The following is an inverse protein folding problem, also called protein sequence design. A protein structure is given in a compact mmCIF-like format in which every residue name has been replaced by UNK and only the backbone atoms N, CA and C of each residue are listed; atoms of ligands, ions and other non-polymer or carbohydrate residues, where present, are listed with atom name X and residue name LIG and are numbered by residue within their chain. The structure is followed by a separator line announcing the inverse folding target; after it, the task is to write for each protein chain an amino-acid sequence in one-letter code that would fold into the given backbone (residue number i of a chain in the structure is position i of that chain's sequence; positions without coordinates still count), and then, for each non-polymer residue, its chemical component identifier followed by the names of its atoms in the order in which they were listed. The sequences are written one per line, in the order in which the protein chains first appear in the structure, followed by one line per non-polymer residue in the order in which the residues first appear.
data_IF_600458057659
#
_entry.id   IF_600458057659
#
_cell.length_a   1.000
_cell.length_b   1.000
_cell.length_c   1.000
_cell.angle_alpha   90.00
_cell.angle_beta   90.00
_cell.angle_gamma   90.00
#
_symmetry.space_group_name_H-M   'P 1'
#
loop_
_entity.id
_entity.type
_entity.pdbx_description
1 polymer ?
#
# COMPACT_ATOMS: atom_id res chain seq x y z
N UNK A 1 12.89 4.86 -29.11
CA UNK A 1 12.95 5.27 -28.04
C UNK A 1 12.87 4.01 -27.09
N UNK A 2 14.46 3.80 -26.62
CA UNK A 2 14.52 2.80 -25.61
C UNK A 2 13.49 3.21 -23.93
N UNK A 3 12.97 1.70 -23.76
CA UNK A 3 12.07 1.33 -22.67
C UNK A 3 12.30 2.02 -21.54
N UNK A 4 12.08 3.70 -20.83
CA UNK A 4 12.43 3.59 -19.45
C UNK A 4 12.88 2.33 -18.61
N UNK A 5 13.88 2.43 -17.75
CA UNK A 5 14.70 1.20 -16.44
C UNK A 5 13.10 0.71 -15.62
N UNK A 6 13.16 -0.28 -15.01
CA UNK A 6 12.06 -0.10 -13.84
C UNK A 6 12.79 -0.61 -12.35
N UNK A 7 12.59 -0.30 -11.44
CA UNK A 7 13.38 -0.79 -10.27
C UNK A 7 12.49 -1.52 -9.34
N UNK A 8 12.71 -3.08 -9.99
CA UNK A 8 11.94 -4.05 -9.38
C UNK A 8 11.37 -5.05 -8.19
N UNK A 9 13.16 -4.48 -7.88
CA UNK A 9 13.84 -5.39 -6.69
C UNK A 9 15.16 -5.04 -5.62
N UNK A 10 15.11 -5.28 -4.58
CA UNK A 10 16.20 -4.75 -4.16
C UNK A 10 16.76 -5.59 -2.77
N UNK A 11 17.55 -6.09 -2.80
CA UNK A 11 18.85 -6.64 -1.64
C UNK A 11 19.08 -5.70 -0.48
N UNK A 12 19.01 -6.23 0.25
CA UNK A 12 19.58 -5.73 1.46
C UNK A 12 19.82 -6.42 2.42
N UNK A 13 21.60 -6.22 3.04
CA UNK A 13 21.79 -6.82 4.26
C UNK A 13 21.38 -6.09 5.80
N UNK A 14 19.72 -6.51 5.77
CA UNK A 14 19.07 -5.62 6.76
C UNK A 14 18.09 -6.71 8.07
N UNK A 15 17.95 -6.99 9.18
CA UNK A 15 16.92 -7.49 9.22
C UNK A 15 15.71 -7.64 9.03
N UNK A 16 14.99 -8.41 9.32
CA UNK A 16 13.44 -8.62 9.38
C UNK A 16 12.74 -8.16 7.62
N UNK A 17 13.29 -8.58 6.96
CA UNK A 17 12.70 -8.54 5.77
C UNK A 17 11.47 -9.24 5.35
N UNK A 18 10.98 -8.28 4.30
CA UNK A 18 9.22 -8.98 3.84
C UNK A 18 9.55 -8.52 3.04
N UNK A 19 8.70 -9.32 2.10
CA UNK A 19 8.28 -9.42 0.34
C UNK A 19 6.87 -8.84 0.13
N UNK A 20 6.41 -7.92 0.00
CA UNK A 20 4.96 -7.97 -0.85
C UNK A 20 4.87 -7.87 -1.77
N UNK A 21 3.73 -7.91 -2.91
CA UNK A 21 3.12 -7.94 -4.18
C UNK A 21 4.20 -6.45 -4.91
N UNK A 22 4.07 -5.24 -4.12
CA UNK A 22 4.50 -4.32 -4.63
C UNK A 22 5.94 -3.51 -3.99
N UNK A 23 5.76 -3.84 -2.24
CA UNK A 23 6.77 -3.38 -1.66
C UNK A 23 7.67 -4.14 -1.00
N UNK A 24 8.89 -3.66 -0.64
CA UNK A 24 9.89 -4.47 0.20
C UNK A 24 9.94 -3.99 1.60
N UNK A 25 10.28 -4.29 3.13
CA UNK A 25 10.68 -3.73 4.19
C UNK A 25 11.47 -4.54 4.73
N UNK A 26 12.20 -3.80 5.90
CA UNK A 26 13.10 -4.11 6.76
C UNK A 26 13.35 -3.33 8.19
N UNK A 27 13.58 -4.40 8.94
CA UNK A 27 13.82 -3.50 10.23
C UNK A 27 14.97 -2.77 10.83
N UNK A 28 14.88 -1.49 10.89
CA UNK A 28 15.80 -0.54 11.13
C UNK A 28 16.72 -0.52 12.51
N UNK A 29 16.26 -1.58 13.32
CA UNK A 29 16.12 -1.26 14.92
C UNK A 29 15.16 0.23 15.65
N UNK A 30 15.34 -0.45 16.82
CA UNK A 30 14.95 0.94 17.45
C UNK A 30 13.45 1.58 17.21
N UNK A 31 12.68 0.20 17.11
CA UNK A 31 11.39 0.62 16.32
C UNK A 31 11.05 0.88 15.09
N UNK A 32 11.73 1.12 14.41
CA UNK A 32 11.39 1.59 12.88
C UNK A 32 12.07 0.30 11.68
N UNK A 33 11.13 0.99 10.99
CA UNK A 33 11.26 0.38 9.44
C UNK A 33 11.70 0.67 8.19
N UNK A 34 12.36 0.19 7.18
CA UNK A 34 12.50 0.62 6.08
C UNK A 34 11.08 0.63 5.26
N UNK A 35 10.58 1.05 4.52
CA UNK A 35 9.62 0.47 3.41
C UNK A 35 10.09 1.15 2.27
N UNK A 36 10.42 -0.05 1.37
CA UNK A 36 10.67 0.64 -0.46
C UNK A 36 9.59 0.15 -1.15
N UNK A 37 9.21 1.12 -1.95
CA UNK A 37 7.52 0.64 -2.89
C UNK A 37 8.18 0.44 -4.59
N UNK A 38 8.23 -0.85 -5.29
CA UNK A 38 8.95 -0.84 -6.37
C UNK A 38 8.45 -0.74 -7.05
N UNK A 39 8.43 -0.71 -8.68
CA UNK A 39 8.12 -0.73 -10.04
C UNK A 39 6.70 -1.39 -10.45
N UNK A 40 6.65 -3.26 -9.53
CA UNK A 40 6.28 -4.11 -9.94
C UNK A 40 4.55 -3.68 -9.62
N UNK A 41 3.66 -4.00 -10.66
CA UNK A 41 2.45 -3.91 -10.52
C UNK A 41 1.44 -5.08 -10.16
N UNK A 42 0.54 -5.89 -9.54
CA UNK A 42 -0.01 -6.60 -8.95
C UNK A 42 -1.41 -6.59 -9.57
N UNK A 43 -1.75 -7.78 -10.16
CA UNK A 43 -3.72 -7.90 -10.37
C UNK A 43 -3.92 -9.51 -10.53
N UNK A 44 -5.23 -9.59 -9.74
CA UNK A 44 -5.84 -10.95 -10.08
C UNK A 44 -4.39 -11.64 -8.89
N UNK A 45 -4.28 -11.07 -7.85
CA UNK A 45 -3.43 -11.76 -6.29
C UNK A 45 -1.62 -11.94 -7.42
N UNK A 46 -1.79 -11.62 -8.59
CA UNK A 46 -0.26 -11.93 -9.13
C UNK A 46 0.72 -10.57 -9.77
N UNK A 47 2.02 -10.78 -9.63
CA UNK A 47 2.45 -9.77 -10.15
C UNK A 47 2.66 -10.33 -11.68
N UNK A 48 2.31 -9.21 -12.67
CA UNK A 48 1.90 -8.99 -13.91
C UNK A 48 2.99 -8.38 -14.75
N UNK A 49 3.94 -7.27 -13.55
CA UNK A 49 4.86 -7.01 -14.69
C UNK A 49 5.68 -5.44 -13.79
N UNK A 50 5.71 -4.54 -14.58
CA UNK A 50 6.57 -3.32 -13.56
C UNK A 50 6.07 -2.03 -14.50
N UNK A 51 6.12 -1.04 -14.09
CA UNK A 51 5.64 0.42 -14.66
C UNK A 51 6.92 1.39 -14.24
N UNK A 52 7.71 1.95 -15.01
CA UNK A 52 8.34 2.89 -14.91
C UNK A 52 8.25 3.92 -13.82
N UNK A 53 8.66 4.74 -12.81
CA UNK A 53 8.91 5.19 -11.57
C UNK A 53 7.15 5.49 -11.00
N UNK A 54 6.05 3.91 -11.10
CA UNK A 54 5.55 3.71 -10.33
C UNK A 54 5.67 3.65 -8.68
N UNK A 55 7.13 3.03 -8.23
CA UNK A 55 7.06 3.45 -7.03
C UNK A 55 7.12 4.49 -6.39
N UNK A 56 8.05 5.39 -7.49
CA UNK A 56 7.77 6.74 -7.01
C UNK A 56 6.84 7.79 -6.71
N UNK A 57 5.81 7.81 -7.61
CA UNK A 57 4.63 8.33 -7.60
C UNK A 57 3.69 7.34 -6.11
N UNK A 58 3.85 6.48 -6.32
CA UNK A 58 2.85 5.77 -4.90
C UNK A 58 3.06 5.84 -3.91
N UNK A 59 4.81 5.69 -3.61
CA UNK A 59 5.53 6.24 -2.40
C UNK A 59 4.93 7.89 -2.17
N UNK A 60 5.55 8.72 -3.24
CA UNK A 60 5.12 10.02 -3.10
C UNK A 60 3.63 10.85 -2.86
N UNK A 61 2.72 9.55 -3.04
CA UNK A 61 1.31 10.08 -3.03
C UNK A 61 1.16 9.72 -1.54
N UNK A 62 1.39 8.74 -0.81
CA UNK A 62 1.01 8.10 0.01
C UNK A 62 1.92 9.09 1.35
N UNK A 63 3.25 9.91 1.03
CA UNK A 63 3.39 10.76 1.77
C UNK A 63 2.61 11.68 1.84
N UNK A 64 2.82 12.62 1.00
CA UNK A 64 1.73 13.77 0.57
C UNK A 64 -0.12 13.35 1.57
N UNK A 65 -0.33 12.42 1.36
CA UNK A 65 -2.16 11.77 2.36
C UNK A 65 -1.53 11.96 3.52
N UNK A 66 -0.65 11.39 4.55
CA UNK A 66 -0.23 11.15 5.75
C UNK A 66 0.02 12.51 5.87
N UNK A 67 0.60 13.67 5.11
CA UNK A 67 1.01 14.97 5.76
C UNK A 67 -0.79 15.44 5.69
N UNK A 68 -1.50 15.25 4.98
CA UNK A 68 -2.63 15.79 5.24
C UNK A 68 -3.92 15.59 5.66
N UNK A 69 -3.32 14.37 6.59
CA UNK A 69 -4.30 14.15 7.87
C UNK A 69 -3.76 13.85 9.14
N UNK A 70 -3.00 14.04 9.17
CA UNK A 70 -1.45 14.29 10.30
C UNK A 70 -2.49 15.02 11.52
N UNK A 71 -3.07 16.13 10.97
CA UNK A 71 -3.96 16.83 12.03
C UNK A 71 -5.70 15.76 12.79
N UNK A 72 -5.72 14.83 11.79
CA UNK A 72 -6.87 13.88 11.88
C UNK A 72 -6.67 12.64 12.77
N UNK A 73 -5.46 11.97 12.56
CA UNK A 73 -4.77 10.46 13.64
C UNK A 73 -3.48 10.52 13.26
N UNK A 74 -2.48 10.24 14.01
CA UNK A 74 -1.22 10.00 13.94
C UNK A 74 -1.10 8.56 13.03
N UNK A 75 0.34 8.90 12.43
CA UNK A 75 0.74 7.97 10.83
C UNK A 75 1.91 7.32 11.75
N UNK A 76 2.05 6.28 10.69
CA UNK A 76 4.02 5.61 11.03
C UNK A 76 4.70 6.82 9.80
N UNK A 77 4.36 7.45 9.46
CA UNK A 77 5.98 8.21 8.69
C UNK A 77 7.23 9.41 9.58
N UNK A 78 7.59 8.48 9.34
CA UNK A 78 9.22 9.27 10.21
C UNK A 78 10.20 10.47 9.00
N UNK A 79 10.24 9.51 8.18
CA UNK A 79 11.12 10.52 6.84
C UNK A 79 10.70 9.77 5.57
N UNK A 80 11.13 10.48 4.31
CA UNK A 80 11.02 10.00 3.14
C UNK A 80 12.12 10.22 2.35
N UNK A 81 13.07 9.70 2.93
CA UNK A 81 14.38 10.04 2.37
C UNK A 81 14.76 9.78 0.93
N UNK A 82 14.11 9.27 -0.12
CA UNK A 82 14.32 9.00 -1.37
C UNK A 82 12.51 8.64 -1.97
N UNK A 83 12.66 8.96 -3.01
CA UNK A 83 11.00 8.77 -4.10
C UNK A 83 10.63 7.72 -3.87
N UNK A 84 11.33 6.73 -3.59
CA UNK A 84 10.74 4.78 -3.57
C UNK A 84 10.79 4.79 -1.83
N UNK A 85 11.26 5.32 -0.79
CA UNK A 85 11.94 4.46 0.19
C UNK A 85 10.76 5.94 1.88
N UNK A 86 10.20 5.16 2.40
CA UNK A 86 10.14 5.24 3.27
C UNK A 86 10.16 5.10 5.02
N UNK A 87 10.78 5.70 5.79
CA UNK A 87 10.84 5.03 7.42
C UNK A 87 9.85 5.31 7.62
N UNK A 88 9.28 4.60 8.41
CA UNK A 88 8.22 4.85 9.49
C UNK A 88 8.57 4.17 10.80
N UNK A 89 7.47 4.16 11.84
CA UNK A 89 7.80 3.57 12.76
C UNK A 89 7.30 1.94 12.60
N UNK A 90 7.84 1.49 13.49
CA UNK A 90 7.73 -0.12 13.35
C UNK A 90 5.80 -0.57 13.84
N UNK A 91 4.87 -0.70 13.38
CA UNK A 91 3.62 -0.74 13.83
C UNK A 91 3.48 -2.51 14.00
N UNK A 92 2.53 -3.05 14.77
CA UNK A 92 1.87 -4.19 15.10
C UNK A 92 0.68 -4.13 14.32
N UNK A 93 0.08 -4.19 12.78
CA UNK A 93 -1.07 -3.93 12.14
C UNK A 93 -2.50 -4.77 12.69
N UNK A 94 -3.22 -4.19 13.16
CA UNK A 94 -4.44 -4.85 13.36
C UNK A 94 -4.97 -5.62 12.03
N UNK A 95 -5.13 -6.73 12.73
CA UNK A 95 -5.83 -7.87 10.89
C UNK A 95 -7.58 -7.63 10.57
N UNK A 96 -7.52 -6.68 10.72
CA UNK A 96 -8.93 -5.77 9.85
C UNK A 96 -8.33 -5.04 8.74
N UNK A 97 -9.00 -5.15 7.43
CA UNK A 97 -9.50 -4.01 6.32
C UNK A 97 -9.83 -3.15 6.58
N UNK A 98 -10.09 -1.92 6.86
CA UNK A 98 -10.39 -0.51 7.22
C UNK A 98 -11.18 -0.06 5.87
N UNK A 99 -11.98 -0.34 5.21
CA UNK A 99 -12.62 0.20 4.08
C UNK A 99 -13.78 1.18 4.26
N UNK A 100 -13.81 2.21 3.22
CA UNK A 100 -14.77 3.02 3.17
C UNK A 100 -15.43 3.39 2.34
N UNK A 101 -16.91 3.38 1.81
CA UNK A 101 -17.22 2.96 0.15
C UNK A 101 -18.44 4.40 0.07
N UNK A 102 -17.87 5.56 -0.76
CA UNK A 102 -18.60 6.67 -1.17
C UNK A 102 -19.46 6.26 -2.64
N UNK A 103 -19.01 4.99 -3.12
CA UNK A 103 -19.73 4.89 -4.37
C UNK A 103 -19.84 3.16 -4.73
N UNK A 104 -21.31 2.90 -5.35
CA UNK A 104 -21.34 1.47 -5.52
C UNK A 104 -20.39 0.74 -6.37
N UNK A 105 -19.77 0.01 -6.71
CA UNK A 105 -18.17 -0.44 -7.31
C UNK A 105 -18.17 -1.40 -6.75
N UNK A 106 -17.47 -2.73 -7.39
CA UNK A 106 -16.43 -3.42 -6.92
C UNK A 106 -17.04 -5.00 -7.56
N UNK A 107 -16.05 -6.27 -8.19
CA UNK A 107 -16.91 -7.20 -8.88
C UNK A 107 -16.91 -8.44 -8.11
N UNK A 108 -16.18 -8.52 -6.89
CA UNK A 108 -17.18 -9.84 -6.02
C UNK A 108 -18.32 -9.87 -5.36
N UNK A 109 -18.28 -11.35 -4.81
CA UNK A 109 -19.72 -11.29 -3.90
C UNK A 109 -19.58 -10.65 -2.79
N UNK A 110 -18.24 -10.23 -2.15
CA UNK A 110 -18.06 -9.88 -0.96
C UNK A 110 -18.18 -7.81 -1.09
N UNK A 111 -18.09 -7.59 -2.59
CA UNK A 111 -18.06 -6.17 -2.58
C UNK A 111 -19.44 -5.09 -2.93
N UNK A 112 -19.73 -4.05 -2.84
CA UNK A 112 -21.34 -3.88 -2.18
C UNK A 112 -22.04 -3.55 -3.55
N UNK A 113 -21.66 -3.63 -4.54
CA UNK A 113 -22.02 -3.52 -5.85
C UNK A 113 -23.11 -5.02 -6.46
N UNK A 114 -22.55 -6.03 -6.17
CA UNK A 114 -22.76 -7.19 -6.66
C UNK A 114 -23.97 -7.39 -5.32
N UNK A 115 -23.50 -7.03 -4.15
CA UNK A 115 -24.36 -7.41 -2.71
C UNK A 115 -25.86 -6.66 -3.08
N UNK A 116 -25.64 -5.26 -3.62
CA UNK A 116 -26.58 -4.53 -3.88
C UNK A 116 -27.82 -5.32 -5.30
N UNK A 117 -27.20 -5.43 -5.97
CA UNK A 117 -27.83 -6.01 -7.31
C UNK A 117 -28.38 -7.17 -6.74
N UNK A 118 -28.19 -7.93 -5.70
CA UNK A 118 -28.46 -9.08 -5.52
C UNK A 118 -30.04 -8.78 -4.72
N UNK A 119 -30.53 -7.58 -4.50
CA UNK A 119 -31.00 -7.26 -3.06
C UNK A 119 -31.13 -6.76 -2.18
N UNK A 120 -29.49 -7.02 -1.50
CA UNK A 120 -29.61 -6.82 -0.08
C UNK A 120 -29.61 -5.00 0.02
N UNK A 121 -30.09 -4.93 1.29
CA UNK A 121 -30.41 -3.94 1.84
C UNK A 121 -29.73 -3.43 3.44
N UNK A 122 -28.90 -4.55 3.63
CA UNK A 122 -28.45 -4.81 4.74
C UNK A 122 -26.75 -5.49 4.73
N UNK A 123 -25.87 -4.62 4.70
CA UNK A 123 -24.49 -5.09 4.05
C UNK A 123 -23.50 -4.66 5.14
N UNK A 124 -22.16 -5.21 5.31
CA UNK A 124 -20.98 -5.65 6.15
C UNK A 124 -21.83 -5.33 8.02
N UNK A 125 -23.08 -5.72 8.04
CA UNK A 125 -23.67 -6.22 9.42
C UNK A 125 -24.15 -4.45 10.01
N UNK A 126 -24.16 -3.67 9.29
CA UNK A 126 -24.92 -2.24 9.38
C UNK A 126 -26.49 -2.07 9.02
N UNK A 127 -27.14 -1.42 9.63
CA UNK A 127 -28.93 -1.77 9.81
C UNK A 127 -29.06 -0.09 9.52
#
# INVERSE_FOLDING_TARGET
MEPLPTFTDLALDLPDHRSGKVRESWALGSGRRLIVTTDRISAFDRVIGAIPHKGQVLNQLAAWWFDRTDDIVANHVVSVPDPNATIAIDANPLPVEVVVRGRLTGSTSTSVLPMYMQGLRQMYGYT
#
